data_IF_299506287410
#
_entry.id   IF_299506287410
#
_cell.length_a   1.000
_cell.length_b   1.000
_cell.length_c   1.000
_cell.angle_alpha   90.00
_cell.angle_beta   90.00
_cell.angle_gamma   90.00
#
_symmetry.space_group_name_H-M   'P 1'
#
loop_
_entity.id
_entity.type
_entity.pdbx_description
1 polymer ?
#
# COMPACT_ATOMS: atom_id res chain seq x y z
N UNK A 1 -1.91 -12.71 32.18
CA UNK A 1 -1.59 -11.22 31.23
C UNK A 1 -2.39 -10.58 31.62
N UNK A 2 -2.55 -9.53 31.91
CA UNK A 2 -3.36 -7.99 32.10
C UNK A 2 -4.17 -7.39 30.90
N UNK A 3 -5.32 -7.30 31.27
CA UNK A 3 -5.72 -6.72 29.79
C UNK A 3 -5.61 -5.21 29.52
N UNK A 4 -5.29 -4.89 28.62
CA UNK A 4 -4.58 -3.82 28.25
C UNK A 4 -5.21 -1.87 28.65
N UNK A 5 -5.18 -1.79 29.67
CA UNK A 5 -6.10 -0.34 29.44
C UNK A 5 -5.62 0.86 29.24
N UNK A 6 -6.99 1.20 28.35
CA UNK A 6 -7.02 2.42 27.17
C UNK A 6 -6.40 3.27 28.25
N UNK A 7 -6.52 4.17 29.22
CA UNK A 7 -5.98 5.52 29.88
C UNK A 7 -4.65 4.91 30.07
N UNK A 8 -4.00 3.66 30.32
CA UNK A 8 -2.41 3.49 30.15
C UNK A 8 -1.91 3.75 28.85
N UNK A 9 -2.52 3.20 27.60
CA UNK A 9 -1.99 3.66 26.22
C UNK A 9 -1.92 5.35 26.02
N UNK A 10 -2.96 5.97 26.52
CA UNK A 10 -3.10 7.37 26.39
C UNK A 10 -1.89 8.14 26.66
N UNK A 11 -1.87 7.90 28.09
CA UNK A 11 -0.95 8.50 28.93
C UNK A 11 0.60 8.42 28.59
N UNK A 12 0.74 6.99 28.28
CA UNK A 12 2.18 6.77 27.72
C UNK A 12 2.42 7.36 26.11
N UNK A 13 1.17 7.24 25.36
CA UNK A 13 1.67 8.21 23.77
C UNK A 13 1.64 9.87 23.95
N UNK A 14 1.16 10.04 25.42
CA UNK A 14 0.70 11.62 25.38
C UNK A 14 1.90 12.22 25.97
N UNK A 15 2.50 11.20 26.82
CA UNK A 15 4.40 11.45 27.83
C UNK A 15 5.22 11.27 26.76
N UNK A 16 5.11 10.56 25.52
CA UNK A 16 6.37 10.55 24.31
C UNK A 16 5.67 11.79 23.64
N UNK A 17 4.89 11.77 23.44
CA UNK A 17 4.80 13.18 22.41
C UNK A 17 5.20 14.36 23.33
N UNK A 18 4.85 14.26 24.15
CA UNK A 18 4.94 16.27 24.88
C UNK A 18 6.56 16.12 25.15
N UNK A 19 7.13 14.55 25.51
CA UNK A 19 8.68 14.70 25.32
C UNK A 19 9.28 15.34 24.32
N UNK A 20 8.75 14.80 22.77
CA UNK A 20 9.22 15.42 21.84
C UNK A 20 9.23 16.39 20.75
N UNK A 21 7.86 16.62 21.72
CA UNK A 21 7.42 18.16 20.98
C UNK A 21 7.69 19.56 21.95
N UNK A 22 7.80 19.51 22.87
CA UNK A 22 7.60 20.44 24.06
C UNK A 22 6.85 20.83 24.34
N UNK A 23 5.79 20.12 24.39
CA UNK A 23 4.17 20.42 24.88
C UNK A 23 3.88 19.22 26.15
N UNK A 24 3.02 20.30 26.98
CA UNK A 24 2.51 19.87 28.31
C UNK A 24 1.99 19.02 28.21
N UNK A 25 1.71 17.37 28.77
CA UNK A 25 1.12 16.26 28.37
C UNK A 25 -0.69 16.27 28.25
N UNK A 26 -0.69 17.16 29.23
CA UNK A 26 -2.05 17.63 28.84
C UNK A 26 -2.88 18.38 28.22
N UNK A 27 -2.06 19.10 26.77
CA UNK A 27 -2.52 19.97 25.40
C UNK A 27 -2.22 18.53 24.08
N UNK A 28 -1.77 17.74 24.63
CA UNK A 28 -1.52 16.84 23.42
C UNK A 28 -2.87 16.25 23.30
N UNK A 29 -3.05 16.42 21.92
CA UNK A 29 -4.62 16.28 20.68
C UNK A 29 -4.39 14.23 20.64
N UNK A 30 -5.04 13.87 21.27
CA UNK A 30 -5.51 12.87 20.89
C UNK A 30 -5.73 11.68 19.70
N UNK A 31 -6.79 12.54 19.06
CA UNK A 31 -7.69 12.48 18.05
C UNK A 31 -6.52 12.92 16.81
N UNK A 32 -5.44 13.36 16.92
CA UNK A 32 -4.43 13.97 15.25
C UNK A 32 -3.62 12.97 15.16
N UNK A 33 -3.21 12.48 14.20
CA UNK A 33 -2.00 11.66 13.72
C UNK A 33 -0.81 11.87 14.29
N UNK A 34 0.24 11.21 14.79
CA UNK A 34 0.96 11.39 15.51
C UNK A 34 2.43 12.00 14.53
N UNK A 35 2.37 11.19 13.25
CA UNK A 35 3.20 12.36 12.45
C UNK A 35 2.95 13.62 12.29
N UNK A 36 1.54 14.14 12.37
CA UNK A 36 1.01 15.62 12.22
C UNK A 36 2.10 16.24 13.46
N UNK A 37 2.24 15.75 14.65
CA UNK A 37 2.69 16.11 16.09
C UNK A 37 3.90 15.75 15.85
N UNK A 38 4.55 15.73 15.26
CA UNK A 38 6.26 15.49 14.87
C UNK A 38 7.07 14.05 15.00
N UNK A 39 6.09 12.82 15.13
CA UNK A 39 6.96 11.36 15.22
C UNK A 39 7.44 11.31 14.11
N UNK A 40 8.62 11.45 14.38
CA UNK A 40 10.17 10.40 13.52
C UNK A 40 10.19 9.19 13.23
N UNK A 41 10.76 8.50 12.65
CA UNK A 41 10.79 7.27 12.34
C UNK A 41 11.62 6.58 13.56
N UNK A 42 12.57 7.34 14.29
CA UNK A 42 12.93 6.72 15.52
C UNK A 42 12.12 6.89 16.30
N UNK A 43 11.09 7.46 16.70
CA UNK A 43 10.15 7.95 17.61
C UNK A 43 9.26 7.18 17.51
N UNK A 44 8.93 6.78 16.30
CA UNK A 44 7.69 5.45 15.94
C UNK A 44 8.35 4.28 16.75
N UNK A 45 9.88 3.44 16.41
CA UNK A 45 10.28 2.38 16.83
C UNK A 45 10.14 2.71 18.29
N UNK A 46 10.73 3.76 19.16
CA UNK A 46 10.78 3.74 20.23
C UNK A 46 9.17 3.60 21.14
N UNK A 47 8.05 4.26 20.49
CA UNK A 47 6.64 4.34 20.90
C UNK A 47 6.32 2.65 21.06
N UNK A 48 6.56 2.35 19.59
CA UNK A 48 6.36 0.77 19.67
C UNK A 48 6.91 0.20 20.65
N UNK A 49 7.83 -0.36 21.12
CA UNK A 49 8.62 -0.62 22.26
C UNK A 49 8.26 -0.65 23.30
N UNK A 50 7.55 0.64 23.88
CA UNK A 50 7.01 1.06 25.12
C UNK A 50 5.53 0.73 24.90
N UNK A 51 4.88 0.62 23.93
CA UNK A 51 3.71 -0.14 24.09
C UNK A 51 3.73 -1.52 24.52
N UNK A 52 4.41 -1.88 23.54
CA UNK A 52 5.00 -3.74 23.21
C UNK A 52 5.08 -3.48 24.98
N UNK A 53 5.91 -2.86 25.25
CA UNK A 53 6.08 -3.46 27.24
C UNK A 53 5.00 -3.51 28.05
N UNK A 54 4.14 -1.96 27.90
CA UNK A 54 2.87 -1.99 28.62
C UNK A 54 1.67 -2.86 28.10
N UNK A 55 1.64 -3.58 27.00
CA UNK A 55 0.93 -4.58 26.56
C UNK A 55 1.02 -6.03 27.02
N UNK A 56 2.65 -5.99 27.20
CA UNK A 56 3.35 -7.31 27.56
C UNK A 56 3.40 -8.19 26.33
N UNK A 57 3.38 -7.79 24.89
CA UNK A 57 3.81 -8.82 23.77
C UNK A 57 4.13 -7.66 22.77
N UNK A 58 4.82 -8.67 21.82
CA UNK A 58 5.53 -7.65 20.54
C UNK A 58 4.51 -7.23 19.42
N UNK A 59 4.38 -6.35 19.73
CA UNK A 59 3.78 -5.13 18.55
C UNK A 59 4.80 -4.80 17.48
N UNK A 60 4.13 -5.66 16.17
CA UNK A 60 4.65 -4.94 14.69
C UNK A 60 5.07 -2.80 14.65
N UNK A 61 6.01 -2.38 14.53
CA UNK A 61 6.27 -0.83 14.44
C UNK A 61 5.19 -0.19 13.14
N UNK A 62 4.70 -0.83 12.23
CA UNK A 62 3.81 -0.82 11.35
C UNK A 62 2.67 -0.46 12.59
N UNK A 63 2.15 -0.50 13.32
CA UNK A 63 0.92 -0.18 14.24
C UNK A 63 0.47 1.12 13.79
N UNK A 64 1.84 2.36 14.30
CA UNK A 64 1.51 3.26 14.16
C UNK A 64 1.12 4.16 12.80
N UNK A 65 0.94 3.09 12.02
CA UNK A 65 0.32 4.00 10.98
C UNK A 65 -0.84 3.45 10.74
N UNK A 66 -1.25 2.03 11.12
CA UNK A 66 -2.48 1.28 10.59
C UNK A 66 -3.86 2.22 12.05
N UNK A 67 -2.65 2.56 13.16
CA UNK A 67 -3.49 3.26 14.10
C UNK A 67 -2.96 4.78 14.61
N UNK A 68 -3.33 5.42 13.49
CA UNK A 68 -2.18 6.86 13.90
C UNK A 68 -2.65 7.41 14.98
N UNK A 69 -3.17 7.73 15.67
CA UNK A 69 -3.90 8.68 16.71
C UNK A 69 -3.99 7.47 17.90
N UNK A 70 -3.72 8.60 19.18
CA UNK A 70 -3.64 8.11 20.80
C UNK A 70 -4.75 7.60 20.74
N UNK A 71 -5.78 7.56 19.92
CA UNK A 71 -7.46 6.99 20.35
C UNK A 71 -7.50 5.94 19.62
N UNK A 72 -7.13 6.28 18.35
CA UNK A 72 -6.91 4.57 17.46
C UNK A 72 -5.58 3.41 18.48
N UNK A 73 -4.64 3.97 18.42
CA UNK A 73 -3.99 2.71 18.99
C UNK A 73 -4.62 2.52 20.48
N UNK A 74 -5.35 3.07 21.33
CA UNK A 74 -6.10 2.68 22.80
C UNK A 74 -7.11 2.02 21.76
N UNK A 75 -7.43 1.98 21.21
CA UNK A 75 -9.22 1.30 20.83
C UNK A 75 -8.64 0.19 20.26
N UNK A 76 -7.09 -0.13 19.32
CA UNK A 76 -6.55 -0.94 18.42
C UNK A 76 -5.86 -1.96 19.77
N UNK A 77 -5.01 -1.70 20.43
CA UNK A 77 -4.53 -2.70 21.72
C UNK A 77 -5.49 -3.17 22.00
N UNK A 78 -6.56 -2.44 22.88
CA UNK A 78 -7.81 -3.32 23.74
C UNK A 78 -8.73 -3.81 23.03
N UNK A 79 -9.17 -3.58 21.41
CA UNK A 79 -9.95 -4.54 20.91
C UNK A 79 -8.98 -6.16 20.37
N UNK A 80 -7.34 -5.76 20.20
CA UNK A 80 -6.72 -7.08 19.94
C UNK A 80 -7.54 -7.97 21.37
N UNK A 81 -7.06 -9.25 20.56
CA UNK A 81 -7.57 -10.52 21.21
C UNK A 81 -6.58 -10.28 22.15
N UNK A 82 -6.35 -11.32 23.57
CA UNK A 82 -4.70 -12.17 24.14
C UNK A 82 -4.73 -12.89 22.94
N UNK A 83 -3.14 -13.06 22.96
CA UNK A 83 -3.03 -14.51 21.78
C UNK A 83 -3.64 -15.54 22.60
N UNK A 84 -4.31 -15.70 22.29
CA UNK A 84 -5.39 -17.78 22.65
C UNK A 84 -4.26 -18.14 21.54
N UNK A 85 -3.27 -19.12 21.88
CA UNK A 85 -2.80 -20.17 21.06
C UNK A 85 -2.24 -19.22 19.64
N UNK A 86 -1.23 -19.87 19.46
CA UNK A 86 -0.84 -19.56 17.71
C UNK A 86 -2.22 -19.52 16.90
N UNK A 87 -2.23 -19.16 15.81
CA UNK A 87 -3.40 -19.03 14.62
C UNK A 87 -3.34 -20.88 14.42
N UNK A 88 -4.47 -21.34 14.06
CA UNK A 88 -4.04 -22.64 13.75
C UNK A 88 -4.04 -21.96 12.07
N UNK A 89 -2.81 -23.35 11.88
CA UNK A 89 -2.73 -22.85 9.92
C UNK A 89 -3.84 -22.33 9.02
N UNK A 90 -3.87 -21.65 8.62
CA UNK A 90 -4.94 -21.57 7.79
C UNK A 90 -5.43 -22.69 6.99
N UNK A 91 -6.33 -23.00 7.34
CA UNK A 91 -7.16 -24.66 6.72
C UNK A 91 -7.23 -24.27 5.43
N UNK A 92 -6.12 -25.17 4.59
CA UNK A 92 -6.31 -25.01 3.57
C UNK A 92 -7.51 -25.23 2.87
N UNK A 93 -8.81 -24.18 2.67
CA UNK A 93 -9.97 -24.45 2.26
C UNK A 93 -9.82 -26.07 1.36
N UNK A 94 -10.72 -26.56 1.33
CA UNK A 94 -10.79 -27.70 1.17
C UNK A 94 -10.57 -27.67 -0.91
N UNK A 95 -9.95 -28.35 -1.16
CA UNK A 95 -9.99 -28.35 -2.99
C UNK A 95 -11.41 -28.66 -3.86
N UNK A 96 -11.59 -27.20 -4.08
CA UNK A 96 -12.93 -27.39 -4.78
C UNK A 96 -13.97 -26.05 -5.29
N UNK A 97 -13.62 -25.17 -4.39
CA UNK A 97 -14.55 -23.77 -4.79
C UNK A 97 -14.15 -23.15 -6.19
N UNK A 98 -14.68 -23.33 -6.94
CA UNK A 98 -13.79 -22.16 -8.43
C UNK A 98 -14.36 -21.10 -8.24
N UNK A 99 -12.41 -20.33 -8.33
CA UNK A 99 -12.38 -18.90 -7.90
C UNK A 99 -13.49 -17.75 -9.19
N UNK A 100 -13.86 -17.07 -8.96
CA UNK A 100 -14.38 -16.25 -9.83
C UNK A 100 -13.66 -14.71 -10.10
N UNK A 101 -13.57 -14.48 -11.15
CA UNK A 101 -13.10 -13.42 -11.81
C UNK A 101 -14.18 -11.84 -11.92
N UNK A 102 -14.19 -11.12 -10.44
CA UNK A 102 -15.20 -10.29 -10.66
C UNK A 102 -14.65 -9.00 -10.89
N UNK A 103 -13.31 -8.87 -11.21
CA UNK A 103 -12.57 -7.41 -11.81
C UNK A 103 -11.28 -7.92 -12.53
N UNK A 104 -11.14 -6.68 -13.57
CA UNK A 104 -9.51 -6.77 -14.16
C UNK A 104 -9.61 -5.26 -15.00
N UNK A 105 -8.60 -5.13 -14.49
CA UNK A 105 -7.65 -3.60 -15.64
C UNK A 105 -6.54 -4.07 -15.60
N UNK A 106 -6.11 -3.35 -17.20
CA UNK A 106 -4.93 -3.79 -17.76
C UNK A 106 -4.12 -2.66 -18.56
N UNK A 107 -2.55 -3.09 -18.87
CA UNK A 107 -2.39 -1.92 -19.81
C UNK A 107 -1.81 -2.65 -21.04
N UNK A 108 -2.03 -2.87 -22.09
CA UNK A 108 -1.63 -3.80 -23.16
C UNK A 108 -1.22 -2.54 -24.33
N UNK A 109 -0.26 -3.17 -25.10
CA UNK A 109 0.35 -2.30 -26.57
C UNK A 109 -0.72 -2.29 -26.97
N UNK A 110 -0.79 -1.30 -28.17
CA UNK A 110 -1.86 -0.70 -29.02
C UNK A 110 -3.24 0.52 -28.45
N UNK A 111 -2.13 1.23 -27.41
CA UNK A 111 -3.70 2.15 -26.98
C UNK A 111 -3.81 1.71 -25.52
N UNK A 112 -4.25 0.81 -25.46
CA UNK A 112 -4.68 -0.11 -23.89
C UNK A 112 -5.01 -0.06 -22.55
N UNK A 113 -5.74 0.70 -22.77
CA UNK A 113 -5.96 1.55 -21.16
C UNK A 113 -7.14 -0.03 -20.12
N UNK A 114 -7.36 -0.59 -20.42
CA UNK A 114 -8.47 -1.67 -19.94
C UNK A 114 -9.21 -2.37 -20.67
N UNK A 115 -10.06 -3.49 -20.12
CA UNK A 115 -10.50 -4.60 -21.04
C UNK A 115 -11.37 -3.98 -22.14
N UNK A 116 -11.97 -3.30 -22.01
CA UNK A 116 -12.61 -3.26 -22.60
C UNK A 116 -12.21 -2.11 -23.93
N UNK A 117 -10.99 -1.39 -24.20
CA UNK A 117 -10.20 -1.14 -25.12
C UNK A 117 -9.73 -2.67 -25.40
N UNK A 118 -9.05 -3.43 -24.82
CA UNK A 118 -8.35 -4.92 -25.65
C UNK A 118 -9.43 -5.70 -26.34
N UNK A 119 -10.45 -5.49 -25.73
CA UNK A 119 -11.86 -6.32 -26.62
C UNK A 119 -11.91 -5.73 -27.59
N UNK A 120 -11.95 -4.53 -28.06
CA UNK A 120 -11.66 -3.87 -29.12
C UNK A 120 -10.84 -3.67 -30.01
N UNK A 121 -9.83 -3.83 -29.50
CA UNK A 121 -8.55 -4.01 -30.22
C UNK A 121 -8.52 -5.70 -31.00
N UNK A 122 -8.96 -6.65 -29.90
CA UNK A 122 -9.26 -7.69 -30.35
C UNK A 122 -10.24 -8.06 -31.86
N UNK A 123 -11.31 -7.78 -31.22
CA UNK A 123 -12.54 -7.65 -32.36
C UNK A 123 -12.16 -7.09 -33.74
N UNK A 124 -11.37 -5.73 -33.88
CA UNK A 124 -11.42 -4.94 -35.09
C UNK A 124 -10.04 -5.55 -35.27
N UNK A 125 -9.08 -6.97 -35.20
CA UNK A 125 -7.91 -7.83 -35.46
C UNK A 125 -7.14 -7.19 -35.89
N UNK A 126 -6.67 -5.64 -35.09
CA UNK A 126 -5.60 -4.67 -34.84
C UNK A 126 -4.24 -5.56 -34.50
N UNK A 127 -3.27 -5.60 -35.23
CA UNK A 127 -1.95 -5.78 -35.01
C UNK A 127 -1.01 -4.50 -33.90
N UNK A 128 -1.06 -4.52 -32.90
CA UNK A 128 -0.25 -3.97 -32.15
C UNK A 128 1.19 -3.53 -31.96
N UNK A 129 1.80 -4.65 -32.63
CA UNK A 129 3.52 -5.06 -32.89
C UNK A 129 4.02 -3.64 -33.66
N UNK A 130 5.09 -3.48 -32.73
CA UNK A 130 5.71 -1.90 -33.59
C UNK A 130 6.88 -2.25 -33.57
N UNK A 131 7.73 -1.11 -33.88
CA UNK A 131 9.06 -1.04 -34.10
C UNK A 131 9.80 -0.93 -32.47
N UNK A 132 10.60 -1.24 -31.80
CA UNK A 132 11.33 -1.10 -30.60
C UNK A 132 11.44 0.86 -30.24
N UNK A 133 10.40 1.32 -29.53
CA UNK A 133 10.68 3.04 -29.25
C UNK A 133 12.08 2.84 -29.26
N UNK A 134 12.24 4.01 -29.83
CA UNK A 134 13.60 4.34 -29.83
C UNK A 134 14.63 4.75 -28.43
N UNK A 135 14.14 5.73 -27.42
CA UNK A 135 14.27 5.80 -26.55
C UNK A 135 14.04 4.47 -25.34
N UNK A 136 13.61 3.19 -25.30
CA UNK A 136 13.56 2.50 -24.68
C UNK A 136 15.23 2.21 -23.95
N UNK A 137 16.12 1.97 -24.97
CA UNK A 137 17.59 1.90 -24.24
C UNK A 137 18.30 3.02 -23.50
N UNK A 138 17.96 4.50 -24.00
CA UNK A 138 18.54 5.57 -23.72
C UNK A 138 19.20 5.61 -22.47
N UNK A 139 18.59 5.31 -21.33
CA UNK A 139 18.82 5.04 -20.05
C UNK A 139 20.01 4.27 -19.52
N UNK A 140 20.15 3.25 -20.55
CA UNK A 140 20.77 2.20 -20.14
C UNK A 140 22.10 2.10 -21.49
N UNK A 141 22.12 2.11 -22.56
CA UNK A 141 22.89 2.57 -23.45
C UNK A 141 22.87 2.87 -24.46
N UNK A 142 23.82 3.19 -25.01
CA UNK A 142 23.46 4.28 -26.05
C UNK A 142 23.07 3.55 -27.86
N UNK A 143 23.95 2.61 -27.80
CA UNK A 143 23.02 1.84 -29.08
C UNK A 143 21.88 0.79 -28.53
N UNK A 144 21.02 0.01 -29.24
CA UNK A 144 20.28 -1.04 -28.77
C UNK A 144 21.54 -2.44 -29.41
N UNK A 145 21.37 -3.12 -28.14
CA UNK A 145 22.14 -4.64 -28.52
C UNK A 145 21.81 -5.16 -29.72
N UNK A 146 22.80 -5.29 -30.63
CA UNK A 146 22.49 -5.87 -32.13
C UNK A 146 21.81 -6.78 -32.42
N UNK A 147 22.28 -8.36 -31.56
CA UNK A 147 20.28 -8.83 -31.27
C UNK A 147 19.24 -8.63 -31.01
N UNK A 148 19.00 -7.24 -30.67
CA UNK A 148 17.80 -6.95 -30.14
C UNK A 148 16.78 -7.07 -30.86
N UNK A 149 15.53 -7.55 -30.93
CA UNK A 149 14.44 -8.08 -32.25
C UNK A 149 13.89 -6.85 -31.98
N UNK A 150 13.50 -6.13 -33.33
CA UNK A 150 12.85 -5.17 -33.76
C UNK A 150 12.15 -4.51 -33.41
N UNK A 151 11.16 -5.37 -33.25
CA UNK A 151 9.88 -5.35 -33.16
C UNK A 151 9.09 -6.06 -31.80
N UNK A 152 8.24 -5.27 -31.20
CA UNK A 152 7.57 -6.40 -30.19
C UNK A 152 6.18 -5.11 -29.97
N UNK A 153 5.22 -5.59 -28.70
CA UNK A 153 4.54 -5.23 -28.69
C UNK A 153 4.91 -4.47 -27.19
N UNK A 154 4.48 -2.64 -26.97
CA UNK A 154 5.07 -1.98 -26.43
C UNK A 154 3.97 -0.70 -25.42
N UNK A 155 4.16 -1.17 -24.69
CA UNK A 155 3.15 0.20 -23.85
C UNK A 155 3.33 1.85 -24.83
N UNK A 156 2.54 2.34 -24.62
CA UNK A 156 2.59 3.43 -25.25
C UNK A 156 3.06 4.90 -24.32
N UNK A 157 2.80 4.54 -23.11
CA UNK A 157 3.08 5.36 -22.03
C UNK A 157 3.41 4.69 -20.74
N UNK A 158 4.58 4.89 -20.02
CA UNK A 158 5.03 4.10 -19.14
C UNK A 158 5.74 5.23 -17.92
N UNK A 159 5.73 6.36 -19.07
CA UNK A 159 6.12 7.15 -17.84
C UNK A 159 4.96 8.00 -16.78
N UNK A 160 3.72 7.84 -17.36
CA UNK A 160 2.55 8.32 -16.75
C UNK A 160 1.98 7.66 -15.33
N UNK A 161 1.67 8.44 -14.82
CA UNK A 161 1.30 8.48 -13.28
C UNK A 161 0.48 9.08 -12.64
N UNK A 162 -0.74 8.73 -11.92
CA UNK A 162 -1.15 10.07 -11.33
C UNK A 162 -0.51 10.06 -9.57
N UNK A 163 0.41 10.13 -9.08
CA UNK A 163 0.79 10.54 -8.25
C UNK A 163 -0.01 11.15 -6.84
N UNK A 164 -0.26 12.09 -7.60
CA UNK A 164 -1.48 12.73 -6.27
C UNK A 164 -2.36 11.76 -5.64
N UNK A 165 -2.86 11.20 -6.70
CA UNK A 165 -4.11 10.10 -6.38
C UNK A 165 -3.56 9.17 -5.37
N UNK A 166 -2.41 8.72 -5.51
CA UNK A 166 -1.58 7.65 -4.79
C UNK A 166 -1.24 8.28 -3.26
N UNK A 167 -0.91 9.55 -3.39
CA UNK A 167 -0.63 10.29 -2.22
C UNK A 167 1.32 10.18 -2.19
N UNK A 168 1.92 10.08 -3.60
CA UNK A 168 3.05 9.84 -3.32
C UNK A 168 3.78 11.13 -3.89
N UNK A 169 4.44 11.43 -3.64
CA UNK A 169 5.24 12.65 -4.09
C UNK A 169 5.94 12.59 -5.79
N UNK A 170 5.80 13.68 -5.70
CA UNK A 170 6.59 14.01 -7.30
C UNK A 170 8.51 13.67 -7.34
N UNK A 171 8.80 13.79 -6.63
CA UNK A 171 10.35 13.34 -6.32
C UNK A 171 10.73 11.70 -5.89
N UNK A 172 9.63 11.61 -5.43
CA UNK A 172 9.30 9.77 -5.64
C UNK A 172 8.73 9.08 -6.30
N UNK A 173 7.67 9.40 -6.94
CA UNK A 173 7.35 9.17 -7.91
C UNK A 173 8.06 8.97 -9.61
N UNK A 174 9.26 10.24 -9.35
CA UNK A 174 9.99 10.06 -10.40
C UNK A 174 11.05 8.82 -10.60
N UNK A 175 11.59 8.42 -9.24
CA UNK A 175 12.64 7.29 -9.00
C UNK A 175 12.07 5.75 -9.11
N UNK A 176 10.10 5.58 -8.95
CA UNK A 176 9.88 4.28 -8.73
C UNK A 176 9.81 3.62 -10.26
N UNK A 177 10.00 2.71 -9.76
CA UNK A 177 10.06 1.67 -11.54
C UNK A 177 8.64 1.96 -11.67
N UNK A 178 8.72 1.93 -13.14
CA UNK A 178 7.60 2.26 -13.99
C UNK A 178 6.37 0.92 -13.83
N UNK A 179 6.90 -0.27 -13.71
CA UNK A 179 6.44 -1.35 -13.13
C UNK A 179 5.56 -1.52 -12.02
N UNK A 180 5.98 -0.78 -10.61
CA UNK A 180 5.07 -0.54 -9.59
C UNK A 180 4.05 0.86 -9.71
N UNK A 181 4.10 1.67 -10.33
CA UNK A 181 2.99 2.65 -10.41
C UNK A 181 2.18 2.30 -12.04
N UNK A 182 2.31 1.43 -12.62
CA UNK A 182 1.46 0.46 -13.25
C UNK A 182 0.49 -0.12 -12.61
N UNK A 183 1.27 -0.95 -11.54
CA UNK A 183 0.05 -1.93 -11.02
C UNK A 183 -0.46 -1.48 -10.27
N UNK A 184 -0.07 0.16 -9.82
CA UNK A 184 -1.11 0.76 -8.38
C UNK A 184 -2.53 1.40 -9.25
N UNK A 185 -2.14 1.83 -10.57
CA UNK A 185 -3.36 2.47 -11.01
C UNK A 185 -4.35 1.00 -11.78
N UNK A 186 -3.23 -0.01 -12.33
CA UNK A 186 -4.39 -0.99 -12.55
C UNK A 186 -4.92 -2.03 -11.50
N UNK A 187 -4.34 -2.14 -10.33
CA UNK A 187 -5.15 -2.26 -9.16
C UNK A 187 -6.27 -1.83 -8.66
N UNK A 188 -6.38 -0.38 -8.82
CA UNK A 188 -7.32 0.35 -8.41
C UNK A 188 -8.60 0.16 -9.38
N UNK A 189 -7.99 0.20 -10.72
CA UNK A 189 -8.96 -0.12 -12.06
C UNK A 189 -9.83 -1.58 -11.67
N UNK A 190 -9.37 -2.62 -11.38
CA UNK A 190 -9.61 -3.98 -11.21
C UNK A 190 -10.48 -3.53 -10.20
N UNK A 191 -10.32 -2.99 -9.30
CA UNK A 191 -11.36 -2.66 -7.98
C UNK A 191 -12.44 -2.07 -8.62
N UNK A 192 -12.43 -1.02 -9.31
CA UNK A 192 -13.38 -0.02 -9.58
C UNK A 192 -14.08 -0.80 -10.81
N UNK A 193 -13.76 -1.79 -11.41
CA UNK A 193 -14.37 -3.36 -12.49
C UNK A 193 -15.22 -3.88 -11.50
N UNK A 194 -14.28 -4.84 -10.41
CA UNK A 194 -15.11 -5.31 -9.63
C UNK A 194 -16.40 -4.32 -8.69
N UNK A 195 -16.42 -3.34 -8.75
CA UNK A 195 -17.31 -2.77 -7.94
C UNK A 195 -16.69 -2.33 -6.38
N UNK A 196 -15.74 -2.70 -6.32
CA UNK A 196 -15.26 -2.94 -4.88
C UNK A 196 -14.49 -1.81 -4.81
N UNK A 197 -15.01 -0.69 -3.53
CA UNK A 197 -14.08 0.54 -3.00
C UNK A 197 -13.30 -0.03 -2.12
N UNK A 198 -11.98 0.82 -2.73
CA UNK A 198 -10.72 0.71 -2.19
C UNK A 198 -10.81 1.01 -0.74
N UNK A 199 -11.00 2.04 -0.48
CA UNK A 199 -11.05 2.04 1.01
C UNK A 199 -12.11 1.01 2.04
N UNK A 200 -12.42 0.14 1.39
CA UNK A 200 -13.71 -0.74 2.12
C UNK A 200 -12.24 -2.06 2.25
N UNK A 201 -11.06 -2.18 1.64
CA UNK A 201 -10.31 -3.34 2.11
C UNK A 201 -9.27 -2.83 3.25
N UNK A 202 -9.43 -1.45 3.70
CA UNK A 202 -8.55 -1.47 4.56
C UNK A 202 -8.13 -2.51 5.90
N UNK A 203 -7.17 -2.78 6.12
CA UNK A 203 -7.01 -3.71 7.32
C UNK A 203 -7.61 -4.90 7.29
N UNK A 204 -8.08 -5.36 5.58
CA UNK A 204 -8.89 -6.97 5.42
C UNK A 204 -7.75 -7.73 5.07
N UNK A 205 -8.09 -8.82 4.96
CA UNK A 205 -7.27 -9.93 4.93
C UNK A 205 -7.42 -10.25 3.23
N UNK A 206 -6.96 -8.74 2.55
CA UNK A 206 -6.92 -9.75 1.10
C UNK A 206 -5.73 -9.11 0.46
N UNK A 207 -5.23 -10.52 0.16
CA UNK A 207 -3.76 -10.40 -0.57
C UNK A 207 -3.83 -11.95 -2.01
#
# INVERSE_FOLDING_TARGET
>A
MRAVDAGAVRRLVAERVAGWTGTAVEDVPMDRPLADLGMSSRDAVALAGDLARLAGRELPPTLLWEAPTAEALAAHLCRMPTPSAPPAPATVAPPSEPVAVIGVGCRLPGGVQGPADYWRLLTDGVDAIRRVPADRWRDFTPFPPEDAPPYGGYLDDIAGFDADFFRITPREATVMDPQQRILLEVVHEALGHAAVPAASLTGTATG
#
